data_IF_179373441928
#
_entry.id   IF_179373441928
#
_cell.length_a   1.000
_cell.length_b   1.000
_cell.length_c   1.000
_cell.angle_alpha   90.00
_cell.angle_beta   90.00
_cell.angle_gamma   90.00
#
_symmetry.space_group_name_H-M   'P 1'
#
loop_
_entity.id
_entity.type
_entity.pdbx_description
1 polymer ?
#
# COMPACT_ATOMS: atom_id res chain seq x y z
N UNK A 1 -24.30 87.13 -1.04
CA UNK A 1 -24.55 85.99 -1.81
C UNK A 1 -22.91 85.08 -1.99
N UNK A 2 -22.26 84.02 -1.48
CA UNK A 2 -21.90 83.33 -2.23
C UNK A 2 -22.54 82.02 -1.28
N UNK A 3 -22.84 81.17 -2.27
CA UNK A 3 -23.27 79.76 -1.52
C UNK A 3 -22.30 78.74 -1.96
N UNK A 4 -21.98 78.09 -0.77
CA UNK A 4 -20.82 76.98 -0.24
C UNK A 4 -21.70 75.61 -1.02
N UNK A 5 -21.22 74.87 -1.97
CA UNK A 5 -21.58 73.39 -2.26
C UNK A 5 -20.90 72.44 -1.68
N UNK A 6 -21.14 72.04 -0.33
CA UNK A 6 -20.67 70.36 0.23
C UNK A 6 -21.08 69.21 -0.83
N UNK A 7 -19.90 69.13 -1.41
CA UNK A 7 -19.89 67.46 -2.22
C UNK A 7 -19.58 66.63 -0.69
N UNK A 8 -19.91 65.59 -0.71
CA UNK A 8 -19.26 65.02 0.05
C UNK A 8 -20.13 63.37 0.98
N UNK A 9 -19.13 62.63 0.53
CA UNK A 9 -19.57 61.41 1.05
C UNK A 9 -20.78 60.01 1.53
N UNK A 10 -20.95 59.27 0.15
CA UNK A 10 -21.27 58.43 0.39
C UNK A 10 -20.88 57.32 -0.82
N UNK A 11 -20.08 56.61 -0.05
CA UNK A 11 -18.92 55.79 -0.74
C UNK A 11 -17.81 55.01 -0.30
N UNK A 12 -18.27 54.16 1.51
CA UNK A 12 -17.59 53.72 2.27
C UNK A 12 -17.96 52.54 3.37
N UNK A 13 -19.45 52.07 2.86
CA UNK A 13 -20.13 51.03 3.52
C UNK A 13 -20.16 50.10 2.91
N UNK A 14 -20.33 49.84 1.70
CA UNK A 14 -20.41 48.50 0.97
C UNK A 14 -19.60 47.66 0.84
N UNK A 15 -17.82 48.29 1.01
CA UNK A 15 -16.95 47.31 0.78
C UNK A 15 -17.03 45.96 2.18
N UNK A 16 -17.33 46.53 2.88
CA UNK A 16 -16.86 45.89 4.68
C UNK A 16 -18.11 44.66 4.35
N UNK A 17 -19.26 44.19 4.07
CA UNK A 17 -19.93 43.81 4.06
C UNK A 17 -19.70 42.53 2.88
N UNK A 18 -18.59 42.32 1.94
CA UNK A 18 -18.24 41.96 0.87
C UNK A 18 -16.85 41.03 1.13
N UNK A 19 -16.20 41.51 2.42
CA UNK A 19 -15.00 41.02 3.00
C UNK A 19 -15.21 39.85 4.19
N UNK A 20 -16.38 40.00 4.97
CA UNK A 20 -16.54 39.43 5.79
C UNK A 20 -17.56 38.10 5.56
N UNK A 21 -17.86 38.49 4.20
CA UNK A 21 -18.44 37.04 3.39
C UNK A 21 -17.89 36.17 3.13
N UNK A 22 -16.66 36.12 2.30
CA UNK A 22 -15.76 35.31 1.38
C UNK A 22 -14.75 34.95 2.68
N UNK A 23 -14.41 35.44 3.81
CA UNK A 23 -13.79 35.16 4.58
C UNK A 23 -14.68 34.05 5.51
N UNK A 24 -15.77 34.22 5.93
CA UNK A 24 -16.81 32.91 6.43
C UNK A 24 -16.85 31.95 5.64
N UNK A 25 -17.03 32.04 4.46
CA UNK A 25 -17.13 31.01 3.20
C UNK A 25 -16.35 30.13 3.26
N UNK A 26 -14.42 30.72 3.63
CA UNK A 26 -13.71 29.89 3.58
C UNK A 26 -13.16 29.55 4.97
N UNK A 27 -13.75 30.44 6.00
CA UNK A 27 -13.95 29.13 7.19
C UNK A 27 -14.51 28.38 7.23
N UNK A 28 -16.14 28.27 6.81
CA UNK A 28 -16.87 27.08 6.78
C UNK A 28 -16.57 26.28 5.64
N UNK A 29 -15.65 26.51 4.78
CA UNK A 29 -15.23 25.57 3.86
C UNK A 29 -13.67 24.33 4.65
N UNK A 30 -13.30 25.47 5.15
CA UNK A 30 -11.85 24.62 6.51
C UNK A 30 -12.36 24.34 7.29
N UNK A 31 -13.69 24.77 7.96
CA UNK A 31 -14.24 23.68 8.99
C UNK A 31 -14.48 22.16 8.72
N UNK A 32 -15.64 22.48 7.58
CA UNK A 32 -16.31 21.22 6.99
C UNK A 32 -15.12 20.13 6.56
N UNK A 33 -13.56 20.86 6.55
CA UNK A 33 -12.80 20.17 5.89
C UNK A 33 -12.19 19.43 6.63
N UNK A 34 -12.52 20.07 8.19
CA UNK A 34 -11.46 19.76 9.17
C UNK A 34 -12.47 18.64 10.12
N UNK A 35 -14.15 18.53 9.70
CA UNK A 35 -14.92 17.71 10.61
C UNK A 35 -15.42 16.59 9.82
N UNK A 36 -14.78 16.58 8.78
CA UNK A 36 -14.80 15.24 7.91
C UNK A 36 -13.15 13.68 8.60
N UNK A 37 -12.98 14.33 10.31
CA UNK A 37 -12.68 13.43 10.72
C UNK A 37 -13.39 12.76 11.27
N UNK A 38 -14.15 12.07 9.98
CA UNK A 38 -15.23 10.77 10.50
C UNK A 38 -14.30 9.63 10.55
N UNK A 39 -14.12 8.80 11.60
CA UNK A 39 -13.35 8.01 12.00
C UNK A 39 -12.21 7.69 11.09
N UNK A 40 -10.61 7.11 11.92
CA UNK A 40 -9.71 6.72 11.28
C UNK A 40 -10.18 5.35 10.38
N UNK A 41 -9.71 5.93 9.47
CA UNK A 41 -10.59 4.25 8.59
C UNK A 41 -8.77 3.17 8.52
N UNK A 42 -8.93 2.14 9.82
CA UNK A 42 -8.10 1.36 9.97
C UNK A 42 -7.20 0.95 8.52
N UNK A 43 -7.15 1.04 7.50
CA UNK A 43 -7.20 0.62 6.31
C UNK A 43 -5.65 0.68 6.13
N UNK A 44 -5.09 -0.13 5.56
CA UNK A 44 -3.47 -0.40 5.01
C UNK A 44 -2.87 -0.57 3.84
N UNK A 45 -1.87 -0.01 3.02
CA UNK A 45 -0.96 -0.33 2.31
C UNK A 45 0.38 -1.24 2.22
N UNK A 46 0.28 -2.46 2.32
CA UNK A 46 1.32 -3.15 2.36
C UNK A 46 1.65 -3.27 0.77
N UNK A 47 2.95 -3.05 0.43
CA UNK A 47 4.04 -3.92 -0.52
C UNK A 47 5.07 -4.61 0.07
N UNK A 48 5.38 -5.86 -0.34
CA UNK A 48 6.45 -6.27 -0.20
C UNK A 48 7.41 -6.83 -1.04
N UNK A 49 8.77 -6.38 -1.08
CA UNK A 49 9.95 -6.67 -1.55
C UNK A 49 10.29 -8.14 -2.14
N UNK A 50 9.31 -8.80 -2.22
CA UNK A 50 9.38 -10.44 -2.14
C UNK A 50 8.58 -11.18 -2.89
N UNK A 51 8.94 -12.39 -3.08
CA UNK A 51 8.33 -13.39 -4.25
C UNK A 51 7.38 -14.79 -3.05
N UNK A 52 7.45 -13.91 -1.86
CA UNK A 52 6.57 -14.68 -0.69
C UNK A 52 5.55 -15.66 -1.59
N UNK A 53 5.23 -15.70 -2.64
CA UNK A 53 4.16 -16.41 -3.27
C UNK A 53 4.46 -17.56 -3.93
N UNK A 54 5.65 -17.58 -4.09
CA UNK A 54 6.29 -18.62 -5.04
C UNK A 54 6.69 -19.92 -3.90
N UNK A 55 6.64 -21.24 -4.90
CA UNK A 55 6.70 -22.69 -3.89
C UNK A 55 7.93 -22.68 -3.24
N UNK A 56 7.46 -23.00 -1.81
CA UNK A 56 8.51 -23.46 -0.66
C UNK A 56 9.09 -22.06 -0.27
N UNK A 57 8.48 -20.69 -0.32
CA UNK A 57 9.03 -19.96 -0.37
C UNK A 57 7.65 -18.92 0.33
N UNK A 58 8.48 -18.60 2.14
CA UNK A 58 7.15 -17.81 2.77
C UNK A 58 5.72 -18.47 2.86
N UNK A 59 5.21 -19.95 2.77
CA UNK A 59 4.27 -20.42 2.55
C UNK A 59 3.14 -21.21 3.70
N UNK A 60 2.15 -20.30 4.19
CA UNK A 60 1.13 -21.23 5.22
C UNK A 60 1.84 -20.03 6.53
N UNK A 61 2.54 -21.20 7.51
CA UNK A 61 2.90 -20.16 8.82
C UNK A 61 4.91 -19.81 8.34
N UNK A 62 5.46 -20.08 7.07
CA UNK A 62 6.62 -19.93 6.85
C UNK A 62 6.78 -18.34 6.70
N UNK A 63 8.24 -17.73 7.07
CA UNK A 63 8.11 -16.34 7.63
C UNK A 63 7.74 -16.10 8.27
N UNK A 64 7.37 -16.87 10.07
CA UNK A 64 6.98 -16.64 11.07
C UNK A 64 5.62 -16.30 11.05
N UNK A 65 4.75 -16.53 10.28
CA UNK A 65 3.16 -16.00 10.18
C UNK A 65 2.98 -14.47 9.04
N UNK A 66 3.61 -14.34 8.85
CA UNK A 66 3.97 -12.61 8.20
C UNK A 66 2.59 -12.38 7.56
N UNK A 67 2.28 -13.26 6.32
CA UNK A 67 1.32 -13.20 5.41
C UNK A 67 0.04 -13.58 6.01
N UNK A 68 -0.15 -14.71 6.83
CA UNK A 68 -1.66 -14.75 8.05
C UNK A 68 -2.02 -13.66 8.42
N UNK A 69 -1.13 -12.93 9.14
CA UNK A 69 -1.25 -11.96 10.46
C UNK A 69 -1.52 -11.01 9.41
N UNK A 70 -1.01 -10.49 8.14
CA UNK A 70 -1.11 -9.44 7.39
C UNK A 70 -2.97 -9.44 6.89
N UNK A 71 -3.11 -10.47 7.09
CA UNK A 71 -4.49 -11.47 6.00
C UNK A 71 -5.44 -10.46 7.69
N UNK A 72 -4.97 -11.69 8.57
CA UNK A 72 -6.01 -11.40 9.81
C UNK A 72 -5.85 -9.30 10.01
N UNK A 73 -5.22 -9.01 9.85
CA UNK A 73 -4.96 -7.57 10.16
C UNK A 73 -5.70 -6.33 9.28
N UNK A 74 -6.21 -6.91 7.70
CA UNK A 74 -6.78 -6.43 6.96
C UNK A 74 -8.05 -6.68 7.10
N UNK A 75 -8.53 -8.06 7.59
CA UNK A 75 -10.10 -8.04 7.93
C UNK A 75 -10.40 -8.04 9.03
N UNK A 76 -9.72 -7.88 10.17
CA UNK A 76 -10.29 -7.32 11.87
C UNK A 76 -10.90 -5.83 11.52
N UNK A 77 -10.41 -4.70 10.85
CA UNK A 77 -11.20 -3.15 11.09
C UNK A 77 -12.37 -3.79 9.93
N UNK A 78 -13.33 -2.98 10.73
CA UNK A 78 -14.39 -3.27 10.36
C UNK A 78 -14.96 -1.72 9.20
N UNK A 79 -14.42 -1.65 8.08
CA UNK A 79 -15.24 -0.40 7.18
C UNK A 79 -16.64 -0.50 7.58
N UNK A 80 -17.19 1.06 7.60
CA UNK A 80 -18.87 1.00 7.98
C UNK A 80 -19.40 0.18 6.56
N UNK A 81 -19.72 -0.63 7.06
CA UNK A 81 -20.79 -2.00 6.03
C UNK A 81 -20.24 -3.31 5.87
N UNK A 82 -20.62 -3.92 5.01
CA UNK A 82 -20.98 -5.67 4.86
C UNK A 82 -19.88 -5.85 4.10
N UNK A 83 -18.74 -5.33 3.97
CA UNK A 83 -17.37 -5.65 3.03
C UNK A 83 -16.85 -6.91 3.92
N UNK A 84 -16.66 -8.09 3.24
CA UNK A 84 -15.80 -9.26 3.65
C UNK A 84 -14.89 -10.07 3.18
N UNK A 85 -15.01 -9.67 1.35
CA UNK A 85 -14.06 -10.52 0.48
C UNK A 85 -12.62 -9.79 0.44
N UNK A 86 -12.03 -10.54 -0.53
CA UNK A 86 -10.57 -10.15 -0.99
C UNK A 86 -10.47 -10.26 -2.46
N UNK A 87 -10.38 -9.12 -2.68
CA UNK A 87 -9.84 -9.04 -4.12
C UNK A 87 -8.86 -9.55 -4.30
N UNK A 88 -8.44 -10.24 -5.79
CA UNK A 88 -7.24 -10.56 -5.97
C UNK A 88 -7.17 -10.10 -7.67
N UNK A 89 -6.00 -9.15 -7.69
CA UNK A 89 -5.79 -8.99 -9.37
C UNK A 89 -4.29 -9.65 -9.73
N UNK A 90 -4.95 -10.72 -10.35
CA UNK A 90 -3.37 -11.14 -10.96
C UNK A 90 -4.03 -12.41 -12.08
N UNK A 91 -3.01 -12.67 -12.95
CA UNK A 91 -3.17 -14.17 -13.65
C UNK A 91 -2.90 -15.33 -12.67
N UNK A 92 -4.19 -15.83 -12.60
CA UNK A 92 -3.84 -17.38 -11.64
C UNK A 92 -4.52 -18.37 -12.52
N UNK A 93 -3.34 -19.70 -12.26
CA UNK A 93 -4.24 -20.85 -12.77
C UNK A 93 -4.67 -21.38 -11.16
N UNK A 94 -5.27 -22.31 -11.42
CA UNK A 94 -5.67 -22.90 -10.14
C UNK A 94 -4.63 -23.64 -9.57
N UNK A 95 -4.03 -24.30 -10.57
CA UNK A 95 -2.45 -24.97 -9.93
C UNK A 95 -1.78 -23.97 -9.75
N UNK A 96 -1.44 -22.44 -9.42
CA UNK A 96 -0.49 -21.70 -9.53
C UNK A 96 0.10 -21.75 -8.12
N UNK A 97 1.49 -21.48 -7.92
CA UNK A 97 2.11 -21.47 -6.73
C UNK A 97 1.85 -20.49 -5.59
N UNK A 98 1.53 -18.88 -6.77
CA UNK A 98 1.17 -17.83 -6.12
C UNK A 98 -0.14 -18.05 -5.76
N UNK A 99 -1.28 -18.76 -6.12
CA UNK A 99 -2.88 -19.25 -5.71
C UNK A 99 -2.86 -20.00 -4.33
N UNK A 100 -2.33 -21.35 -4.88
CA UNK A 100 -1.61 -22.11 -3.60
C UNK A 100 -1.35 -21.53 -1.96
N UNK A 101 0.36 -20.35 -2.67
CA UNK A 101 0.14 -19.75 -1.01
C UNK A 101 -0.89 -18.57 -0.68
N UNK A 102 -1.13 -17.32 -1.39
CA UNK A 102 -2.46 -16.87 -0.85
C UNK A 102 -3.26 -17.74 -0.27
N UNK A 103 -3.99 -19.14 -1.01
CA UNK A 103 -5.15 -19.67 -0.02
C UNK A 103 -4.72 -20.19 1.03
N UNK A 104 -3.50 -20.42 1.44
CA UNK A 104 -2.90 -21.27 2.31
C UNK A 104 -2.42 -19.70 3.32
N UNK A 105 -2.12 -18.65 3.34
CA UNK A 105 -2.04 -17.77 3.89
C UNK A 105 -3.62 -17.23 4.51
N UNK A 106 -4.65 -17.72 4.03
CA UNK A 106 -5.85 -17.24 4.20
C UNK A 106 -6.70 -18.26 5.26
N UNK A 107 -6.33 -19.34 4.83
CA UNK A 107 -6.86 -20.50 5.67
C UNK A 107 -6.14 -20.63 6.79
N UNK A 108 -4.60 -20.18 6.99
CA UNK A 108 -3.74 -19.91 8.37
C UNK A 108 -4.05 -18.96 9.28
N UNK A 109 -4.97 -17.71 8.37
CA UNK A 109 -5.50 -16.30 9.07
C UNK A 109 -6.87 -17.13 9.99
N UNK A 110 -7.51 -18.00 9.24
CA UNK A 110 -8.67 -18.65 9.95
C UNK A 110 -9.91 -18.51 9.35
N UNK A 111 -9.67 -18.13 7.50
CA UNK A 111 -10.84 -17.41 7.03
C UNK A 111 -10.86 -18.82 5.81
N UNK A 112 -12.47 -18.44 5.74
CA UNK A 112 -12.24 -19.31 4.14
C UNK A 112 -12.19 -18.88 3.35
N UNK A 113 -11.24 -20.00 2.11
CA UNK A 113 -10.51 -19.57 0.84
C UNK A 113 -12.21 -18.80 -0.12
N UNK A 114 -13.13 -19.15 0.09
CA UNK A 114 -14.46 -18.43 -1.34
C UNK A 114 -14.50 -17.48 -0.46
N UNK A 115 -14.07 -16.58 0.21
CA UNK A 115 -13.92 -15.01 0.11
C UNK A 115 -13.10 -14.32 -1.01
N UNK A 116 -12.29 -15.02 -1.88
CA UNK A 116 -11.37 -14.40 -2.49
C UNK A 116 -12.15 -14.56 -4.10
N UNK A 117 -11.81 -13.56 -4.38
CA UNK A 117 -12.87 -12.95 -5.75
C UNK A 117 -10.98 -12.35 -7.17
N UNK A 118 -11.01 -13.69 -7.25
CA UNK A 118 -9.66 -13.33 -8.54
C UNK A 118 -10.38 -12.70 -9.98
N UNK A 119 -9.53 -11.79 -10.07
CA UNK A 119 -9.19 -10.70 -11.24
C UNK A 119 -8.30 -10.94 -11.99
N UNK A 120 -8.11 -11.64 -13.28
CA UNK A 120 -7.14 -11.91 -14.42
C UNK A 120 -7.44 -10.57 -15.25
N UNK A 121 -8.45 -10.45 -15.91
CA UNK A 121 -8.92 -9.49 -16.94
C UNK A 121 -8.72 -7.97 -16.67
N UNK A 122 -7.67 -7.27 -17.15
CA UNK A 122 -7.85 -5.88 -17.25
C UNK A 122 -9.35 -5.08 -17.22
N UNK A 123 -9.97 -5.60 -18.43
CA UNK A 123 -10.98 -4.54 -18.60
C UNK A 123 -12.51 -5.18 -17.71
N UNK A 124 -11.67 -6.03 -16.99
CA UNK A 124 -12.68 -6.17 -15.26
C UNK A 124 -12.69 -5.25 -14.32
N UNK A 125 -11.33 -5.12 -14.10
CA UNK A 125 -10.90 -4.12 -13.02
C UNK A 125 -11.48 -2.69 -13.31
N UNK A 126 -12.00 -2.34 -14.73
CA UNK A 126 -13.17 -1.08 -14.29
C UNK A 126 -14.25 -1.39 -13.55
N UNK A 127 -15.02 -2.48 -13.31
CA UNK A 127 -16.14 -2.66 -13.20
C UNK A 127 -16.23 -3.51 -11.66
N UNK A 128 -15.30 -3.58 -11.12
CA UNK A 128 -14.93 -4.16 -9.44
C UNK A 128 -15.44 -2.94 -8.85
N UNK A 129 -16.59 -3.45 -8.19
CA UNK A 129 -17.25 -3.10 -6.97
C UNK A 129 -16.52 -2.91 -5.35
N UNK A 130 -15.28 -2.05 -5.18
CA UNK A 130 -13.94 -2.00 -3.96
C UNK A 130 -14.70 -2.31 -3.03
N UNK A 131 -15.88 -1.76 -2.71
CA UNK A 131 -16.84 -1.52 -1.45
C UNK A 131 -17.06 -3.07 -0.82
N UNK A 132 -17.32 -3.58 -1.73
CA UNK A 132 -17.09 -5.28 -1.54
C UNK A 132 -16.12 -6.50 -0.63
N UNK A 133 -14.82 -5.82 -0.70
CA UNK A 133 -13.65 -6.14 -0.13
C UNK A 133 -13.03 -5.41 0.81
N UNK A 134 -12.42 -6.14 1.87
CA UNK A 134 -12.06 -5.75 2.82
C UNK A 134 -10.44 -5.39 2.38
N UNK A 135 -9.82 -6.00 1.44
CA UNK A 135 -8.33 -6.32 1.17
C UNK A 135 -8.51 -6.59 -0.38
N UNK A 136 -7.31 -5.95 -0.67
CA UNK A 136 -7.09 -6.30 -2.53
C UNK A 136 -5.29 -6.95 -2.38
N UNK A 137 -5.28 -8.04 -2.74
CA UNK A 137 -4.21 -8.53 -2.98
C UNK A 137 -3.34 -8.27 -4.56
N UNK A 138 -2.10 -7.57 -4.77
CA UNK A 138 -1.59 -8.24 -6.17
C UNK A 138 -0.09 -8.70 -5.68
N UNK A 139 -0.22 -10.33 -6.19
CA UNK A 139 0.74 -11.39 -6.18
C UNK A 139 1.84 -10.68 -6.59
N UNK A 140 3.05 -11.50 -7.21
CA UNK A 140 4.35 -11.14 -7.62
C UNK A 140 4.34 -11.21 -9.14
N UNK A 141 5.13 -10.49 -10.21
CA UNK A 141 4.90 -10.40 -11.05
C UNK A 141 5.19 -11.46 -12.15
N UNK A 142 4.38 -11.83 -12.93
CA UNK A 142 4.27 -12.78 -13.83
C UNK A 142 5.10 -13.36 -14.68
N UNK A 143 6.28 -12.03 -15.02
CA UNK A 143 7.07 -12.29 -15.82
C UNK A 143 8.41 -12.48 -15.30
N UNK A 144 8.66 -13.12 -14.54
CA UNK A 144 10.26 -13.13 -13.89
C UNK A 144 11.50 -13.56 -14.83
N UNK A 145 12.46 -12.90 -14.79
CA UNK A 145 13.77 -13.02 -15.40
C UNK A 145 14.03 -14.80 -14.94
N UNK A 146 13.43 -15.07 -14.09
CA UNK A 146 13.35 -16.81 -13.71
C UNK A 146 11.91 -17.28 -14.04
N UNK A 147 12.09 -17.99 -14.90
CA UNK A 147 11.01 -18.54 -15.77
C UNK A 147 10.22 -19.53 -14.68
N UNK A 148 10.32 -19.57 -13.87
CA UNK A 148 9.68 -20.07 -12.43
C UNK A 148 8.20 -20.06 -11.94
N UNK A 149 7.73 -18.26 -12.47
CA UNK A 149 6.62 -18.18 -12.45
C UNK A 149 5.70 -18.77 -13.87
N UNK A 150 5.39 -19.88 -13.95
CA UNK A 150 4.25 -20.11 -15.26
C UNK A 150 3.61 -19.14 -15.19
N UNK A 151 3.56 -18.00 -16.35
CA UNK A 151 2.45 -17.33 -17.04
C UNK A 151 1.55 -17.07 -15.71
N UNK A 152 2.02 -16.30 -14.36
CA UNK A 152 0.81 -16.31 -13.04
C UNK A 152 1.35 -15.37 -12.47
N UNK A 153 0.62 -14.08 -12.20
CA UNK A 153 1.38 -13.10 -11.14
C UNK A 153 0.20 -11.49 -11.73
N UNK A 154 1.29 -10.78 -11.13
CA UNK A 154 0.60 -9.24 -11.58
C UNK A 154 0.98 -8.99 -13.07
N UNK A 155 0.55 -8.44 -13.94
CA UNK A 155 1.26 -7.98 -15.28
C UNK A 155 0.94 -6.25 -15.57
N UNK A 156 1.67 -6.12 -16.49
CA UNK A 156 1.68 -4.47 -16.80
C UNK A 156 0.47 -3.82 -17.30
N UNK A 157 -0.53 -5.19 -17.93
CA UNK A 157 -1.63 -4.92 -18.44
C UNK A 157 -2.61 -4.41 -17.01
N UNK A 158 -2.38 -5.64 -16.10
CA UNK A 158 -3.57 -5.11 -14.71
C UNK A 158 -2.88 -3.61 -14.31
N UNK A 159 -1.72 -3.59 -13.95
CA UNK A 159 -0.65 -2.71 -13.48
C UNK A 159 -1.68 -1.00 -13.88
N UNK A 160 -1.83 -0.97 -15.43
CA UNK A 160 -2.18 0.16 -15.86
C UNK A 160 -3.89 0.27 -15.88
N UNK A 161 -4.58 -1.19 -15.56
CA UNK A 161 -5.98 -1.14 -15.59
C UNK A 161 -6.32 -0.31 -14.12
N UNK A 162 -5.45 -0.84 -12.86
CA UNK A 162 -5.47 -0.52 -11.70
C UNK A 162 -5.72 1.26 -11.78
N UNK A 163 -4.39 1.33 -12.50
CA UNK A 163 -4.17 3.14 -12.30
C UNK A 163 -5.14 3.21 -12.95
N UNK A 164 -5.86 3.37 -14.34
CA UNK A 164 -7.17 3.90 -14.73
C UNK A 164 -7.88 4.10 -13.56
N UNK A 165 -8.27 2.98 -13.20
CA UNK A 165 -8.78 3.21 -11.30
C UNK A 165 -8.89 3.94 -10.42
N UNK A 166 -7.80 4.66 -10.26
CA UNK A 166 -7.15 5.18 -9.29
C UNK A 166 -7.48 5.86 -8.33
N UNK A 167 -8.94 6.86 -8.37
CA UNK A 167 -9.42 7.44 -7.89
C UNK A 167 -9.98 6.76 -6.85
N UNK A 168 -10.94 5.68 -7.66
CA UNK A 168 -11.76 4.59 -6.63
C UNK A 168 -10.78 3.79 -6.03
N UNK A 169 -9.78 3.31 -6.69
CA UNK A 169 -8.42 2.57 -5.57
C UNK A 169 -8.40 3.52 -4.68
N UNK A 170 -7.99 4.85 -4.88
CA UNK A 170 -7.69 5.36 -3.51
C UNK A 170 -8.99 6.03 -2.53
N UNK A 171 -10.54 6.18 -2.99
CA UNK A 171 -11.49 6.13 -1.91
C UNK A 171 -11.35 5.23 -1.08
N UNK A 172 -11.38 3.79 -1.81
CA UNK A 172 -11.00 2.60 -1.43
C UNK A 172 -10.33 2.44 -0.05
N UNK A 173 -9.09 3.14 -0.28
CA UNK A 173 -7.73 2.94 0.79
C UNK A 173 -8.52 3.56 1.72
N UNK A 174 -8.24 4.77 1.25
CA UNK A 174 -8.94 5.90 1.99
C UNK A 174 -9.43 6.86 2.41
N UNK A 175 -10.70 6.06 2.36
CA UNK A 175 -11.85 6.58 3.12
C UNK A 175 -12.85 5.45 3.19
N UNK A 176 -12.60 4.34 2.84
CA UNK A 176 -13.50 2.84 3.13
C UNK A 176 -12.46 2.25 4.11
N UNK A 177 -11.53 2.83 4.35
CA UNK A 177 -10.32 1.63 5.42
C UNK A 177 -10.19 0.46 4.77
N UNK A 178 -9.82 0.44 3.67
CA UNK A 178 -9.95 -0.93 2.69
C UNK A 178 -8.00 -0.73 2.68
N UNK A 179 -7.94 -2.38 2.77
CA UNK A 179 -6.18 -2.96 2.90
C UNK A 179 -5.52 -3.06 1.19
N UNK A 180 -4.44 -3.14 1.10
CA UNK A 180 -3.88 -3.47 -0.08
C UNK A 180 -2.58 -4.37 0.41
N UNK A 181 -2.13 -5.65 -0.24
CA UNK A 181 -1.15 -6.47 0.26
C UNK A 181 -0.60 -6.43 -1.50
N UNK A 182 1.12 -6.18 -1.73
CA UNK A 182 1.33 -6.07 -3.21
C UNK A 182 2.44 -6.46 -2.62
N UNK A 183 2.93 -7.58 -3.95
CA UNK A 183 4.03 -8.33 -3.51
C UNK A 183 4.56 -7.93 -4.74
N UNK A 184 5.77 -7.34 -4.62
CA UNK A 184 7.01 -6.74 -5.81
C UNK A 184 8.22 -7.42 -5.98
N UNK A 185 7.91 -8.19 -7.09
CA UNK A 185 9.12 -9.20 -7.53
C UNK A 185 9.32 -9.04 -9.23
N UNK A 186 10.32 -8.28 -9.71
CA UNK A 186 11.10 -8.02 -10.77
C UNK A 186 10.10 -6.95 -11.20
N UNK A 187 10.73 -5.96 -12.37
CA UNK A 187 10.37 -4.76 -12.78
C UNK A 187 9.40 -4.96 -13.88
N UNK A 188 7.91 -4.87 -13.42
CA UNK A 188 6.80 -4.23 -13.78
C UNK A 188 7.45 -2.73 -14.51
N UNK A 189 7.20 -2.65 -15.59
CA UNK A 189 8.19 -1.46 -16.11
C UNK A 189 7.83 -0.12 -15.91
N UNK A 190 6.56 -0.13 -15.46
CA UNK A 190 5.99 1.19 -14.43
C UNK A 190 5.11 0.82 -13.02
N UNK A 191 6.14 -0.02 -12.04
CA UNK A 191 5.56 -0.51 -11.26
C UNK A 191 4.47 0.52 -10.04
N UNK A 192 3.03 -0.41 -9.81
CA UNK A 192 2.26 0.54 -8.75
C UNK A 192 2.05 2.18 -8.95
N UNK A 193 1.90 2.33 -10.54
CA UNK A 193 1.05 3.61 -10.72
C UNK A 193 0.40 4.58 -10.29
N UNK A 194 -0.55 3.79 -9.52
CA UNK A 194 -1.45 3.70 -9.13
C UNK A 194 -0.87 4.32 -7.48
N UNK A 195 -0.16 4.41 -7.33
CA UNK A 195 0.46 5.22 -6.43
C UNK A 195 0.73 6.55 -6.54
N UNK A 196 0.51 7.32 -5.51
CA UNK A 196 0.80 8.79 -5.36
C UNK A 196 2.29 9.57 -5.91
N UNK A 197 3.03 8.89 -5.09
CA UNK A 197 4.47 8.90 -5.75
C UNK A 197 5.14 7.60 -6.47
N UNK A 198 5.85 7.89 -7.25
CA UNK A 198 6.83 6.74 -7.95
C UNK A 198 7.31 5.76 -7.24
N UNK A 199 6.95 4.52 -7.33
CA UNK A 199 7.71 3.86 -6.29
C UNK A 199 9.22 3.13 -6.78
N UNK A 200 10.48 3.29 -6.10
CA UNK A 200 11.80 2.79 -6.35
C UNK A 200 12.11 2.28 -6.02
N UNK A 201 12.45 0.93 -6.38
CA UNK A 201 12.91 -0.37 -6.35
C UNK A 201 14.03 -0.71 -6.87
N UNK A 202 15.24 -1.54 -6.12
CA UNK A 202 16.50 -1.70 -7.31
C UNK A 202 15.97 -3.32 -7.09
N UNK A 203 16.42 -4.11 -7.76
CA UNK A 203 16.51 -5.88 -8.36
C UNK A 203 18.05 -5.53 -7.71
N UNK A 204 18.41 -6.46 -6.78
CA UNK A 204 19.61 -7.11 -6.95
C UNK A 204 19.93 -8.70 -8.13
N UNK A 205 20.64 -7.76 -9.36
CA UNK A 205 20.85 -8.18 -10.03
C UNK A 205 22.35 -8.90 -10.18
N UNK A 206 22.59 -10.19 -10.99
CA UNK A 206 23.84 -10.87 -10.93
C UNK A 206 24.78 -10.06 -11.30
N UNK A 207 26.32 -10.55 -10.42
CA UNK A 207 26.43 -11.94 -10.22
C UNK A 207 25.49 -12.12 -8.63
N UNK A 208 25.31 -13.36 -8.10
CA UNK A 208 24.37 -13.78 -7.32
C UNK A 208 25.08 -13.79 -5.87
N UNK A 209 26.25 -12.86 -5.61
CA UNK A 209 26.66 -12.50 -4.16
C UNK A 209 26.17 -11.56 -3.66
N UNK A 210 25.24 -10.24 -4.17
CA UNK A 210 24.48 -9.75 -3.31
C UNK A 210 23.02 -10.06 -2.98
N UNK A 211 22.78 -11.14 -2.88
CA UNK A 211 21.37 -11.39 -2.50
C UNK A 211 22.05 -11.78 -0.60
N UNK A 212 20.79 -11.94 -0.13
CA UNK A 212 20.59 -11.30 1.44
C UNK A 212 19.95 -12.14 1.96
N UNK A 213 20.52 -13.06 2.64
CA UNK A 213 19.41 -14.17 3.71
C UNK A 213 18.87 -13.34 5.08
N UNK A 214 20.15 -12.30 5.87
CA UNK A 214 19.99 -11.74 6.41
C UNK A 214 19.11 -10.38 6.82
N UNK A 215 17.75 -10.12 7.48
CA UNK A 215 16.98 -9.00 7.78
C UNK A 215 16.83 -8.65 8.79
N UNK A 216 17.04 -7.16 9.61
CA UNK A 216 16.68 -6.64 10.59
C UNK A 216 15.01 -6.71 10.88
N UNK A 217 14.28 -6.61 12.28
CA UNK A 217 13.26 -6.00 12.35
C UNK A 217 13.29 -5.01 12.59
N UNK A 218 12.02 -3.99 12.72
CA UNK A 218 12.01 -2.81 13.46
C UNK A 218 10.63 -3.23 14.46
N UNK A 219 10.96 -1.99 15.38
CA UNK A 219 9.14 -2.69 16.57
C UNK A 219 8.17 -2.60 15.70
N UNK A 220 7.76 -1.61 14.33
CA UNK A 220 6.50 -1.94 13.92
C UNK A 220 6.02 -3.12 13.19
N UNK A 221 7.46 -4.12 12.91
CA UNK A 221 6.65 -5.05 12.94
C UNK A 221 5.96 -5.72 13.23
N UNK A 222 6.09 -5.97 15.05
CA UNK A 222 5.42 -6.63 15.97
C UNK A 222 3.58 -5.72 15.93
N UNK A 223 3.67 -4.92 15.41
CA UNK A 223 1.78 -4.34 15.25
C UNK A 223 1.40 -5.49 14.28
N UNK A 224 1.80 -6.02 13.46
CA UNK A 224 1.49 -7.14 12.33
C UNK A 224 1.53 -8.35 12.80
N UNK A 225 3.25 -8.77 13.05
CA UNK A 225 3.23 -10.38 13.29
C UNK A 225 4.16 -9.85 14.32
N UNK A 226 3.79 -10.28 15.74
CA UNK A 226 4.54 -10.58 16.99
C UNK A 226 5.69 -11.71 16.85
N UNK A 227 5.04 -12.92 15.80
CA UNK A 227 6.62 -14.07 16.03
C UNK A 227 7.12 -14.03 14.56
N UNK A 228 7.08 -12.37 13.64
CA UNK A 228 8.47 -12.33 12.88
C UNK A 228 9.45 -11.08 13.90
N UNK A 229 10.84 -11.86 13.43
CA UNK A 229 11.96 -11.72 14.04
C UNK A 229 12.91 -11.98 12.67
N UNK A 230 14.48 -11.84 13.39
CA UNK A 230 15.24 -12.03 12.27
C UNK A 230 15.42 -12.95 11.93
N UNK A 231 15.35 -14.48 12.95
CA UNK A 231 15.34 -15.84 12.44
C UNK A 231 14.48 -15.83 11.70
N UNK A 232 12.77 -15.72 12.04
CA UNK A 232 11.74 -16.17 11.52
C UNK A 232 11.76 -15.67 9.89
N UNK A 233 12.34 -14.14 9.56
CA UNK A 233 11.96 -13.80 8.60
C UNK A 233 13.52 -14.10 7.46
N UNK A 234 14.85 -14.43 8.44
CA UNK A 234 15.54 -14.96 7.28
C UNK A 234 15.36 -15.94 6.41
N UNK A 235 15.92 -15.57 5.42
CA UNK A 235 15.76 -17.07 3.65
C UNK A 235 17.18 -17.70 3.77
N UNK A 236 16.59 -18.78 3.20
CA UNK A 236 18.04 -19.84 2.69
C UNK A 236 18.71 -19.20 2.17
N UNK A 237 20.07 -19.24 1.83
CA UNK A 237 20.92 -18.61 0.87
C UNK A 237 20.77 -19.20 -0.71
N UNK A 238 19.90 -20.61 -1.00
CA UNK A 238 19.26 -21.09 -2.06
C UNK A 238 18.30 -20.48 -2.49
N UNK A 239 17.36 -19.77 -1.83
CA UNK A 239 16.30 -18.83 -1.63
C UNK A 239 16.31 -17.22 -1.25
N UNK A 240 16.98 -16.49 -1.25
CA UNK A 240 17.35 -15.15 -1.17
C UNK A 240 16.52 -14.04 -1.14
N UNK A 241 16.72 -12.97 -0.79
CA UNK A 241 15.57 -11.87 -1.28
C UNK A 241 16.58 -11.34 -2.45
N UNK A 242 15.42 -11.03 -3.15
CA UNK A 242 16.35 -10.41 -4.82
C UNK A 242 15.80 -9.07 -4.78
N UNK A 243 15.11 -8.11 -4.34
CA UNK A 243 14.42 -6.91 -4.28
C UNK A 243 15.04 -6.23 -3.13
N UNK A 244 14.98 -4.62 -3.21
CA UNK A 244 15.45 -3.53 -2.39
C UNK A 244 14.71 -2.92 -2.72
N UNK A 245 14.18 -1.87 -1.75
CA UNK A 245 13.50 -0.27 -1.84
C UNK A 245 14.40 1.32 -1.57
N UNK A 246 14.86 1.50 -2.56
CA UNK A 246 16.02 2.71 -2.28
C UNK A 246 15.17 4.48 -2.61
N UNK A 247 14.06 4.08 -2.27
CA UNK A 247 13.20 5.43 -1.54
C UNK A 247 13.84 5.92 -0.24
N UNK A 248 13.51 7.03 -0.12
CA UNK A 248 13.87 7.88 1.36
C UNK A 248 12.89 7.35 2.55
N UNK A 249 13.49 7.14 3.51
CA UNK A 249 12.49 6.41 4.96
C UNK A 249 11.54 7.87 5.11
N UNK A 250 9.93 7.42 5.54
CA UNK A 250 8.91 8.39 5.13
C UNK A 250 8.24 8.56 3.99
N UNK A 251 8.69 7.91 2.82
CA UNK A 251 8.32 8.26 1.46
C UNK A 251 6.69 7.92 1.84
N UNK A 252 6.11 9.14 0.82
CA UNK A 252 4.81 9.32 0.67
C UNK A 252 3.89 8.29 2.11
N UNK A 253 4.69 8.93 3.73
CA UNK A 253 3.66 8.83 4.93
C UNK A 253 4.71 7.11 5.41
N UNK A 254 5.60 6.49 4.56
CA UNK A 254 5.48 5.04 5.29
C UNK A 254 6.84 4.87 5.98
N UNK A 255 6.59 4.25 7.21
CA UNK A 255 7.11 3.40 8.24
C UNK A 255 8.03 2.03 7.48
N UNK A 256 9.72 2.04 8.36
CA UNK A 256 10.42 0.63 7.51
C UNK A 256 9.98 -0.74 8.97
N UNK A 257 9.63 -1.79 8.03
CA UNK A 257 9.35 -3.34 9.46
C UNK A 257 10.40 -4.11 9.16
N UNK A 258 11.21 -4.12 7.55
CA UNK A 258 12.59 -4.55 7.68
C UNK A 258 13.34 -4.24 7.30
N UNK A 259 14.66 -4.46 7.10
CA UNK A 259 15.67 -4.10 6.49
C UNK A 259 17.36 -4.95 6.70
N UNK A 260 18.35 -4.45 5.31
CA UNK A 260 19.42 -5.13 5.34
C UNK A 260 20.11 -5.09 6.95
N UNK A 261 20.54 -6.48 7.41
CA UNK A 261 20.91 -6.28 8.32
C UNK A 261 23.02 -5.15 8.47
N UNK A 262 22.85 -4.08 9.34
CA UNK A 262 24.12 -3.23 8.38
C UNK A 262 23.68 -2.29 7.23
N UNK A 263 22.76 -1.94 7.07
CA UNK A 263 22.67 -0.68 5.65
C UNK A 263 21.29 0.16 6.52
N UNK A 264 20.77 -0.01 7.41
CA UNK A 264 20.19 1.11 8.24
C UNK A 264 20.15 1.45 9.22
N UNK A 265 21.52 2.48 9.69
CA UNK A 265 22.05 3.25 10.76
C UNK A 265 20.76 3.56 11.70
N UNK A 266 19.78 4.30 11.37
CA UNK A 266 18.63 4.58 11.83
C UNK A 266 17.11 4.55 11.57
N UNK A 267 16.50 3.54 11.39
CA UNK A 267 15.29 3.27 10.97
C UNK A 267 14.03 4.12 11.28
N UNK A 268 13.91 5.44 10.96
CA UNK A 268 13.17 6.08 11.32
C UNK A 268 13.50 7.65 10.85
N UNK A 269 13.07 8.55 10.89
CA UNK A 269 13.35 10.30 10.08
C UNK A 269 14.03 10.02 8.74
N UNK A 270 13.17 11.60 8.63
CA UNK A 270 13.67 12.01 7.34
C UNK A 270 14.83 12.32 6.60
N UNK A 271 14.92 11.98 5.16
CA UNK A 271 16.26 11.87 4.40
C UNK A 271 17.51 11.24 4.68
N UNK A 272 17.45 9.34 5.30
CA UNK A 272 18.05 8.59 4.97
C UNK A 272 18.10 7.81 3.88
N UNK A 273 19.33 7.53 3.36
CA UNK A 273 19.21 6.47 2.64
C UNK A 273 20.25 5.31 3.49
N UNK A 274 18.80 4.43 3.52
CA UNK A 274 19.04 2.75 3.87
C UNK A 274 19.03 1.65 2.80
N UNK A 275 19.72 0.93 2.28
CA UNK A 275 19.25 -0.46 1.77
C UNK A 275 18.38 -1.40 1.98
N UNK A 276 17.15 -0.78 2.46
CA UNK A 276 16.27 -1.49 2.74
C UNK A 276 15.79 -2.81 2.25
N UNK A 277 15.62 -4.17 2.49
CA UNK A 277 15.08 -5.25 2.23
C UNK A 277 13.50 -5.60 2.78
N UNK A 278 12.86 -4.97 1.18
CA UNK A 278 11.57 -4.43 2.03
C UNK A 278 11.53 -3.45 2.85
N UNK A 279 11.45 -2.24 2.91
CA UNK A 279 11.29 -1.01 3.18
C UNK A 279 11.43 0.61 3.53
N UNK A 280 10.21 1.36 2.74
CA UNK A 280 10.07 2.60 3.28
C UNK A 280 9.29 3.28 3.67
N UNK A 281 7.95 2.24 3.65
CA UNK A 281 7.61 1.04 4.77
C UNK A 281 7.59 -0.79 3.88
N UNK A 282 8.33 -1.87 4.39
CA UNK A 282 8.29 -2.81 3.57
C UNK A 282 8.32 -3.86 4.37
N UNK A 283 7.64 -5.20 4.24
CA UNK A 283 7.50 -6.09 5.36
C UNK A 283 6.23 -5.24 6.22
N UNK A 284 4.81 -5.10 5.12
CA UNK A 284 3.78 -4.57 6.04
C UNK A 284 3.38 -2.85 5.99
N UNK A 285 3.03 -2.39 5.27
CA UNK A 285 3.16 -1.18 5.03
C UNK A 285 1.53 -0.79 5.29
N UNK A 286 1.05 -0.33 6.75
CA UNK A 286 -0.10 0.11 6.87
C UNK A 286 -0.30 2.02 7.28
N UNK A 287 -0.90 2.26 6.07
CA UNK A 287 -1.83 3.69 6.18
C UNK A 287 -2.53 3.65 6.90
N UNK A 288 -2.72 4.40 7.28
CA UNK A 288 -4.58 5.41 8.08
C UNK A 288 -4.18 6.38 7.28
N UNK A 289 -4.86 6.55 6.25
CA UNK A 289 -5.39 7.92 5.00
C UNK A 289 -4.57 9.15 5.99
N UNK A 290 -3.84 9.71 6.03
CA UNK A 290 -3.54 10.92 6.48
C UNK A 290 -2.86 11.90 5.36
N UNK A 291 -3.82 12.60 4.88
CA UNK A 291 -3.35 13.88 3.96
C UNK A 291 -2.76 13.53 2.71
N UNK A 292 -3.14 13.56 1.11
CA UNK A 292 -2.79 14.08 0.18
C UNK A 292 -3.35 15.43 0.12
N UNK A 293 -2.35 16.67 -0.25
CA UNK A 293 -2.85 18.03 -0.41
C UNK A 293 -3.81 18.00 -1.66
#
# INVERSE_FOLDING_TARGET
MPTYVHKGRATCIIRWQLALCCFCLRFFLCLQALHLRTANADGFICIVADDADRKGICQGLDCGGLYPSMIRAAMEPKPAGDATGILVLGEFDDESPARRSLEGWVSAAGLSTSIITYVSDPAAVNSVNFSAYKLIYLPSSANGLLDFAGNSGFTNRLNDALTAVRDRLLQFLNAQGGSLIALLHQPLERPYRFLPVPLTAALIKAPWNHYYSDVNVTSEMASYCRTCNQTTLKRSPTNPYHAVFTGPVGWAGMQVLSFKLGSCPRPSGPHQNCEAFGAYIWSFLCFIPQYLP
#
